data_IF_819121125388
#
_entry.id   IF_819121125388
#
_cell.length_a   1.000
_cell.length_b   1.000
_cell.length_c   1.000
_cell.angle_alpha   90.00
_cell.angle_beta   90.00
_cell.angle_gamma   90.00
#
_symmetry.space_group_name_H-M   'P 1'
#
loop_
_entity.id
_entity.type
_entity.pdbx_description
1 polymer ?
#
# COMPACT_ATOMS: atom_id res chain seq x y z
N UNK A 1 -36.74 -28.25 -29.35
CA UNK A 1 -36.02 -28.93 -28.33
C UNK A 1 -35.14 -27.33 -28.31
N UNK A 2 -34.65 -26.81 -26.95
CA UNK A 2 -34.17 -25.75 -26.29
C UNK A 2 -32.67 -25.55 -27.28
N UNK A 3 -31.89 -24.60 -27.17
CA UNK A 3 -31.19 -24.08 -26.41
C UNK A 3 -31.12 -22.67 -26.17
N UNK A 4 -31.27 -22.05 -25.39
CA UNK A 4 -31.04 -20.44 -24.75
C UNK A 4 -29.43 -20.69 -24.42
N UNK A 5 -28.29 -19.60 -25.26
CA UNK A 5 -27.11 -18.91 -24.58
C UNK A 5 -27.00 -17.87 -24.44
N UNK A 6 -27.47 -17.54 -23.25
CA UNK A 6 -27.47 -15.86 -22.61
C UNK A 6 -26.94 -15.93 -21.13
N UNK A 7 -25.43 -16.57 -20.98
CA UNK A 7 -24.60 -16.37 -19.81
C UNK A 7 -23.21 -16.11 -20.15
N UNK A 8 -23.06 -14.87 -19.30
CA UNK A 8 -21.27 -14.54 -19.19
C UNK A 8 -20.69 -14.25 -20.24
N UNK A 9 -20.91 -13.29 -20.81
CA UNK A 9 -19.79 -12.29 -21.17
C UNK A 9 -19.47 -11.58 -19.89
N UNK A 10 -18.41 -12.46 -18.80
CA UNK A 10 -17.37 -11.74 -17.49
C UNK A 10 -16.80 -11.16 -18.49
N UNK A 11 -17.25 -9.33 -18.48
CA UNK A 11 -15.86 -8.31 -18.99
C UNK A 11 -15.16 -8.10 -17.16
N UNK A 12 -13.56 -8.85 -17.55
CA UNK A 12 -12.91 -8.41 -16.76
C UNK A 12 -12.46 -7.51 -16.59
N UNK A 13 -13.07 -6.43 -15.91
CA UNK A 13 -12.57 -5.61 -15.74
C UNK A 13 -11.34 -5.66 -14.77
N UNK A 14 -10.05 -5.48 -15.53
CA UNK A 14 -8.78 -5.74 -14.51
C UNK A 14 -9.22 -4.13 -13.84
N UNK A 15 -8.55 -4.48 -12.48
CA UNK A 15 -8.27 -3.14 -11.40
C UNK A 15 -7.79 -2.52 -11.69
N UNK A 16 -8.50 -1.19 -12.21
CA UNK A 16 -7.07 -0.14 -11.94
C UNK A 16 -6.46 0.50 -10.48
N UNK A 17 -5.11 -0.20 -10.73
CA UNK A 17 -4.03 0.08 -10.11
C UNK A 17 -3.34 0.89 -9.99
N UNK A 18 -3.45 2.09 -9.14
CA UNK A 18 -2.49 3.71 -9.30
C UNK A 18 -1.67 3.90 -8.17
N UNK A 19 -0.42 4.47 -8.71
CA UNK A 19 0.75 3.98 -7.93
C UNK A 19 1.28 5.43 -8.05
N UNK A 20 1.72 5.89 -6.99
CA UNK A 20 2.12 7.45 -6.86
C UNK A 20 3.61 7.43 -5.77
N UNK A 21 4.48 8.44 -5.80
CA UNK A 21 5.29 8.59 -4.90
C UNK A 21 4.97 10.12 -4.37
N UNK A 22 5.75 10.34 -3.11
CA UNK A 22 5.34 11.72 -2.58
C UNK A 22 6.68 12.64 -1.91
N UNK A 23 6.25 13.62 -2.25
CA UNK A 23 7.79 14.26 -1.31
C UNK A 23 7.01 15.74 -1.64
N UNK A 24 7.50 16.62 -0.07
CA UNK A 24 7.19 18.14 0.23
C UNK A 24 8.46 18.90 0.23
N UNK A 25 8.38 19.99 0.23
CA UNK A 25 8.99 21.23 0.71
C UNK A 25 10.17 21.07 1.83
N UNK A 26 9.52 20.31 2.88
CA UNK A 26 9.96 20.44 4.19
C UNK A 26 11.02 18.83 4.38
N UNK A 27 10.52 18.33 3.02
CA UNK A 27 11.74 17.12 2.89
C UNK A 27 10.89 15.63 3.12
N UNK A 28 9.32 15.73 3.80
CA UNK A 28 8.83 14.15 4.15
C UNK A 28 8.85 13.90 2.46
N UNK A 29 9.02 11.96 2.65
CA UNK A 29 8.50 11.52 1.43
C UNK A 29 8.11 10.22 1.98
N UNK A 30 7.18 9.78 0.86
CA UNK A 30 6.67 8.44 1.25
C UNK A 30 6.91 7.33 -0.66
N UNK A 31 7.94 6.79 -0.57
CA UNK A 31 8.54 5.97 -1.54
C UNK A 31 7.46 5.67 -2.62
N UNK A 32 6.26 4.96 -1.94
CA UNK A 32 5.38 4.40 -2.82
C UNK A 32 3.94 4.87 -2.09
N UNK A 33 2.87 5.03 -2.73
CA UNK A 33 2.04 5.17 -2.18
C UNK A 33 0.34 4.29 -3.45
N UNK A 34 -0.26 3.73 -3.11
CA UNK A 34 -0.93 2.52 -3.38
C UNK A 34 -2.63 2.96 -3.17
N UNK A 35 -3.10 3.24 -4.51
CA UNK A 35 -4.79 3.76 -4.27
C UNK A 35 -5.30 2.11 -4.86
N UNK A 36 -6.17 1.32 -3.70
CA UNK A 36 -6.77 0.54 -4.02
C UNK A 36 -8.41 0.81 -3.06
N UNK A 37 -9.65 0.10 -3.68
CA UNK A 37 -10.65 0.34 -2.95
C UNK A 37 -10.78 1.59 -1.95
N UNK A 38 -10.59 2.22 -2.44
CA UNK A 38 -11.14 3.93 -2.53
C UNK A 38 -9.75 4.50 -0.93
N UNK A 39 -9.14 3.90 -0.99
CA UNK A 39 -8.10 4.46 0.02
C UNK A 39 -6.80 4.35 -0.58
N UNK A 40 -5.77 4.99 0.05
CA UNK A 40 -4.08 5.34 -0.23
C UNK A 40 -3.20 4.26 1.14
N UNK A 41 -2.76 3.37 0.74
CA UNK A 41 -2.03 2.73 1.15
C UNK A 41 -0.48 2.98 1.19
N UNK A 42 0.35 3.78 1.89
CA UNK A 42 1.85 4.19 1.71
C UNK A 42 2.63 2.53 2.09
N UNK A 43 3.59 3.48 1.71
CA UNK A 43 4.73 1.75 1.82
C UNK A 43 6.29 2.73 1.55
N UNK A 44 7.05 2.53 2.54
CA UNK A 44 8.25 2.88 2.69
C UNK A 44 9.03 1.84 2.22
N UNK A 45 10.13 2.18 1.78
CA UNK A 45 11.79 0.92 1.28
C UNK A 45 12.87 1.09 2.50
N UNK A 46 13.14 0.48 3.34
CA UNK A 46 14.22 0.82 3.56
C UNK A 46 15.27 -0.63 3.91
N UNK A 47 16.77 0.02 3.64
CA UNK A 47 17.61 -1.35 3.58
C UNK A 47 17.80 -1.48 5.12
N UNK A 48 17.00 -2.05 5.69
CA UNK A 48 17.26 -2.05 6.83
C UNK A 48 16.69 -3.82 7.70
N UNK A 49 17.33 -4.66 8.95
CA UNK A 49 16.63 -5.77 9.28
C UNK A 49 15.80 -5.28 10.69
N UNK A 50 16.14 -3.98 11.47
CA UNK A 50 15.56 -3.34 12.44
C UNK A 50 14.79 -2.13 11.89
N UNK A 51 13.36 -2.06 11.52
CA UNK A 51 12.88 -1.18 11.48
C UNK A 51 11.85 -0.45 12.65
N UNK A 52 12.00 0.93 12.74
CA UNK A 52 11.56 1.56 14.23
C UNK A 52 10.25 2.20 13.36
N UNK A 53 9.60 2.41 14.93
CA UNK A 53 8.35 3.11 14.53
C UNK A 53 8.01 4.44 14.02
N UNK A 54 9.21 4.78 14.13
CA UNK A 54 9.73 6.46 13.69
C UNK A 54 9.55 6.61 12.17
N UNK A 55 10.00 5.14 11.80
CA UNK A 55 10.16 5.12 10.28
C UNK A 55 8.95 5.62 9.15
N UNK A 56 7.28 5.10 10.12
CA UNK A 56 6.23 5.57 9.54
C UNK A 56 5.46 7.08 9.93
N UNK A 57 6.51 7.67 10.14
CA UNK A 57 6.38 9.15 10.41
C UNK A 57 5.39 10.31 8.92
N UNK A 58 6.20 9.59 8.03
CA UNK A 58 5.82 10.55 6.60
C UNK A 58 4.18 9.76 6.54
N UNK A 59 3.96 8.94 6.60
CA UNK A 59 2.65 8.57 6.26
C UNK A 59 1.62 9.53 7.03
N UNK A 60 1.64 10.34 7.39
CA UNK A 60 0.48 10.97 8.22
C UNK A 60 -0.09 11.99 7.14
N UNK A 61 1.52 12.36 6.48
CA UNK A 61 1.04 13.38 5.63
C UNK A 61 0.26 13.11 4.48
N UNK A 62 0.14 11.95 4.48
CA UNK A 62 -1.56 11.49 3.06
C UNK A 62 -3.03 11.99 4.05
N UNK A 63 -2.66 11.82 5.74
CA UNK A 63 -4.16 12.21 5.97
C UNK A 63 -4.76 13.11 5.33
N UNK A 64 -4.13 14.31 4.45
CA UNK A 64 -4.70 16.12 4.41
C UNK A 64 -4.95 15.73 3.14
N UNK A 65 -5.21 14.13 2.47
CA UNK A 65 -5.93 13.59 1.02
C UNK A 65 -7.20 13.20 1.13
N UNK A 66 -7.90 13.43 0.17
CA UNK A 66 -9.34 13.28 0.50
C UNK A 66 -9.92 12.04 0.50
N UNK A 67 -8.57 10.87 0.10
CA UNK A 67 -9.31 9.47 0.12
C UNK A 67 -8.52 9.17 1.36
N UNK A 68 -8.84 8.44 2.72
CA UNK A 68 -8.95 7.55 3.31
C UNK A 68 -7.93 6.73 3.43
N UNK A 69 -6.45 7.15 4.73
CA UNK A 69 -5.54 6.34 4.43
C UNK A 69 -6.29 4.48 4.47
N UNK A 70 -5.10 3.99 4.28
CA UNK A 70 -5.27 2.34 4.66
C UNK A 70 -4.21 2.19 4.97
N UNK A 71 -4.23 0.54 5.24
CA UNK A 71 -2.74 0.24 6.40
C UNK A 71 -1.26 0.72 5.41
N UNK A 72 -0.11 0.78 6.33
CA UNK A 72 1.19 1.13 5.58
C UNK A 72 1.64 -0.02 5.81
N UNK A 73 2.82 0.17 4.89
CA UNK A 73 3.96 -1.36 5.35
C UNK A 73 5.42 -0.21 5.25
N UNK A 74 6.41 -0.87 5.83
CA UNK A 74 7.67 -0.73 5.51
C UNK A 74 8.05 -2.18 4.98
N UNK A 75 8.99 -1.77 3.74
CA UNK A 75 9.68 -2.99 2.97
C UNK A 75 11.32 -2.86 3.52
N UNK A 76 11.59 -4.00 4.15
CA UNK A 76 12.94 -4.01 5.07
C UNK A 76 13.39 -5.31 5.00
N UNK A 77 14.42 -5.51 5.49
CA UNK A 77 15.09 -6.62 5.36
C UNK A 77 14.39 -7.31 6.53
N UNK A 78 14.28 -7.41 7.13
CA UNK A 78 13.71 -8.45 8.46
C UNK A 78 13.43 -9.36 7.96
N UNK A 79 13.30 -10.30 8.84
CA UNK A 79 13.25 -12.35 8.70
C UNK A 79 11.96 -12.85 8.23
N UNK A 80 10.54 -12.13 9.81
CA UNK A 80 9.44 -12.46 9.62
C UNK A 80 8.70 -10.95 9.32
N UNK A 81 7.61 -11.46 8.69
CA UNK A 81 6.23 -10.57 9.13
C UNK A 81 6.02 -10.02 9.74
N UNK A 82 5.87 -8.86 10.49
CA UNK A 82 5.32 -8.29 11.95
C UNK A 82 4.68 -6.52 11.68
N UNK A 83 4.20 -6.54 12.94
CA UNK A 83 3.50 -4.96 12.83
C UNK A 83 4.07 -3.90 13.92
N UNK A 84 3.81 -2.70 13.49
CA UNK A 84 4.26 -1.46 15.10
C UNK A 84 3.26 -1.59 15.60
N UNK A 85 2.17 -1.62 14.54
CA UNK A 85 0.17 -1.56 14.89
C UNK A 85 -0.57 -1.59 14.06
N UNK A 86 -1.86 -2.06 14.44
CA UNK A 86 -3.09 -2.29 13.69
C UNK A 86 -2.95 -2.19 12.47
N UNK A 87 -2.39 -0.76 12.14
CA UNK A 87 -2.34 0.21 11.11
C UNK A 87 -0.54 0.18 9.90
N UNK A 88 -0.18 -0.73 10.74
CA UNK A 88 1.63 -0.46 10.33
C UNK A 88 2.15 -1.72 10.44
N UNK A 89 2.57 -2.56 9.14
CA UNK A 89 3.13 -3.66 9.13
C UNK A 89 4.42 -3.43 8.43
N UNK A 90 5.23 -4.60 8.95
CA UNK A 90 6.53 -4.45 8.90
C UNK A 90 6.17 -5.69 7.86
N UNK A 91 6.87 -5.86 6.31
CA UNK A 91 6.69 -6.92 5.67
C UNK A 91 8.73 -7.02 5.19
N UNK A 92 8.93 -8.39 5.39
CA UNK A 92 10.28 -8.51 4.84
C UNK A 92 10.06 -8.36 3.28
N UNK A 93 11.25 -7.81 2.51
CA UNK A 93 11.17 -7.98 1.23
C UNK A 93 10.98 -9.40 0.39
N UNK A 94 11.78 -9.96 1.51
CA UNK A 94 11.56 -11.84 1.01
C UNK A 94 9.93 -12.47 0.21
N UNK A 95 9.44 -11.69 0.48
CA UNK A 95 8.11 -12.23 0.40
C UNK A 95 7.10 -11.66 -0.59
N UNK A 96 7.95 -10.51 -1.53
CA UNK A 96 7.64 -10.24 -2.45
C UNK A 96 8.08 -10.71 -3.86
#
# INVERSE_FOLDING_TARGET
MQFSNNVLKRTVKTPKLYLYYYRDKDAKEIDLIVERDGRLHPIEIKKTAAPEKKMIRSFSVIERAPLLRGTGAILCLTERLGAFDRENLIVPITLI
#
